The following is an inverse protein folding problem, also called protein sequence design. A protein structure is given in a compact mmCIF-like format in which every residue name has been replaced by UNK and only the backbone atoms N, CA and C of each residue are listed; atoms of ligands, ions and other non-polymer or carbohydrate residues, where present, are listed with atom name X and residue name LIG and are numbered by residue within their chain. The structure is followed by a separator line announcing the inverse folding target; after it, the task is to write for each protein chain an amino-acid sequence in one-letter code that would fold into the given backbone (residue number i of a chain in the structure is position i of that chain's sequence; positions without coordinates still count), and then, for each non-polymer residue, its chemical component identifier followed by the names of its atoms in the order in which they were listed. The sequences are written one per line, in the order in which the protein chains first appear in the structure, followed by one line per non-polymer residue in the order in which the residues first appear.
data_IF_432263049954
#
_entry.id   IF_432263049954
#
_cell.length_a   1.000
_cell.length_b   1.000
_cell.length_c   1.000
_cell.angle_alpha   90.00
_cell.angle_beta   90.00
_cell.angle_gamma   90.00
#
_symmetry.space_group_name_H-M   'P 1'
#
loop_
_entity.id
_entity.type
_entity.pdbx_description
1 polymer ?
#
# COMPACT_ATOMS: atom_id res chain seq x y z
N UNK A 1 -43.33 -17.58 35.10
CA UNK A 1 -42.72 -17.57 33.82
C UNK A 1 -41.01 -17.20 33.88
N UNK A 2 -40.08 -18.25 34.14
CA UNK A 2 -38.78 -17.37 34.33
C UNK A 2 -38.12 -17.75 32.32
N UNK A 3 -38.39 -15.57 31.83
CA UNK A 3 -38.00 -15.73 31.04
C UNK A 3 -35.90 -15.83 31.26
N UNK A 4 -35.08 -16.95 30.49
CA UNK A 4 -33.95 -16.94 30.28
C UNK A 4 -33.76 -16.12 29.06
N UNK A 5 -33.46 -14.78 29.57
CA UNK A 5 -32.85 -14.01 28.29
C UNK A 5 -31.25 -14.44 28.49
N UNK A 6 -30.82 -15.35 27.11
CA UNK A 6 -30.27 -15.50 26.55
C UNK A 6 -28.77 -15.08 26.49
N UNK A 7 -28.12 -14.59 27.18
CA UNK A 7 -26.98 -13.46 26.84
C UNK A 7 -26.03 -14.37 25.93
N UNK A 8 -25.94 -14.47 24.61
CA UNK A 8 -25.43 -14.86 23.37
C UNK A 8 -24.05 -13.99 24.01
N UNK A 9 -22.80 -14.70 24.43
CA UNK A 9 -21.61 -14.69 24.74
C UNK A 9 -21.00 -14.50 23.75
N UNK A 10 -20.60 -13.17 22.96
CA UNK A 10 -19.89 -12.78 21.91
C UNK A 10 -18.84 -13.25 22.06
N UNK A 11 -18.23 -14.58 21.03
CA UNK A 11 -17.21 -14.89 20.88
C UNK A 11 -16.30 -13.89 20.75
N UNK A 12 -15.07 -13.83 21.66
CA UNK A 12 -14.17 -12.69 21.27
C UNK A 12 -12.83 -13.46 20.34
N UNK A 13 -12.55 -12.45 19.77
CA UNK A 13 -11.14 -12.92 18.61
C UNK A 13 -10.27 -12.38 18.85
N UNK A 14 -8.62 -12.88 18.45
CA UNK A 14 -8.00 -12.52 18.65
C UNK A 14 -7.23 -12.29 16.85
N UNK A 15 -7.19 -11.18 16.95
CA UNK A 15 -6.63 -10.56 15.58
C UNK A 15 -4.92 -10.51 15.53
N UNK A 16 -3.71 -10.93 14.84
CA UNK A 16 -2.44 -11.05 14.53
C UNK A 16 -2.18 -11.56 13.31
N UNK A 17 -1.28 -11.01 12.75
CA UNK A 17 -0.18 -11.52 11.59
C UNK A 17 0.01 -12.95 11.88
N UNK A 18 -0.25 -14.13 11.33
CA UNK A 18 0.36 -15.70 11.92
C UNK A 18 -0.27 -16.63 10.99
N UNK A 19 0.50 -15.90 9.28
CA UNK A 19 0.59 -17.13 8.08
C UNK A 19 0.96 -18.16 8.62
N UNK A 20 0.88 -19.48 7.94
CA UNK A 20 1.39 -20.48 8.62
C UNK A 20 2.65 -20.68 7.46
N UNK A 21 3.84 -20.91 7.52
CA UNK A 21 5.29 -21.03 7.33
C UNK A 21 5.18 -22.41 5.69
N UNK A 22 5.35 -21.78 4.55
CA UNK A 22 5.01 -22.27 3.47
C UNK A 22 4.01 -22.32 2.58
N UNK A 23 2.81 -21.54 3.36
CA UNK A 23 1.75 -20.94 2.70
C UNK A 23 2.08 -19.80 1.60
N UNK A 24 1.35 -20.02 0.07
CA UNK A 24 1.29 -19.43 -0.49
C UNK A 24 -0.02 -18.49 -0.92
N UNK A 25 0.81 -17.09 -1.03
CA UNK A 25 -0.77 -16.36 -1.26
C UNK A 25 -0.69 -15.53 -2.87
N UNK A 26 -1.35 -15.48 -3.46
CA UNK A 26 -1.39 -13.98 -4.65
C UNK A 26 -2.11 -12.53 -3.75
N UNK A 27 -1.04 -11.76 -3.75
CA UNK A 27 -1.34 -10.45 -3.48
C UNK A 27 -1.41 -9.82 -4.60
N UNK A 28 -2.96 -8.87 -4.66
CA UNK A 28 -3.15 -7.63 -5.51
C UNK A 28 -3.20 -6.45 -4.80
N UNK A 29 -2.95 -5.52 -5.29
CA UNK A 29 -2.93 -3.87 -4.71
C UNK A 29 -3.30 -3.47 -6.00
N UNK A 30 -4.60 -2.29 -6.12
CA UNK A 30 -4.61 -1.44 -7.62
C UNK A 30 -5.03 -0.38 -6.48
N UNK A 31 -4.74 1.17 -6.96
CA UNK A 31 -4.90 2.30 -6.55
C UNK A 31 -5.07 2.98 -7.84
N UNK A 32 -5.92 3.73 -7.82
CA UNK A 32 -6.80 4.93 -8.38
C UNK A 32 -7.15 6.24 -7.71
N UNK A 33 -6.22 7.34 -8.82
CA UNK A 33 -6.60 8.25 -7.92
C UNK A 33 -6.73 9.40 -9.26
N UNK A 34 -7.78 10.47 -9.08
CA UNK A 34 -7.64 11.34 -9.20
C UNK A 34 -6.95 12.38 -8.79
N UNK A 35 -6.06 13.26 -9.37
CA UNK A 35 -5.13 14.23 -8.94
C UNK A 35 -5.39 15.77 -9.41
N UNK A 36 -6.26 16.95 -8.89
CA UNK A 36 -6.55 18.23 -9.04
C UNK A 36 -5.49 18.80 -8.49
N UNK A 37 -4.81 19.74 -9.42
CA UNK A 37 -3.76 20.76 -8.97
C UNK A 37 -3.82 21.87 -9.46
N UNK A 38 -3.67 22.91 -9.26
CA UNK A 38 -3.33 24.22 -9.95
C UNK A 38 -1.66 24.34 -10.11
N UNK A 39 -1.21 25.15 -11.37
CA UNK A 39 0.30 25.75 -11.33
C UNK A 39 0.14 26.43 -12.10
N UNK A 40 0.35 27.70 -11.22
CA UNK A 40 0.55 29.08 -12.31
C UNK A 40 -0.66 29.59 -12.80
N UNK A 41 -1.87 29.40 -11.77
CA UNK A 41 -3.44 29.21 -12.27
C UNK A 41 -3.88 28.67 -12.91
N UNK A 42 -3.27 27.43 -13.75
CA UNK A 42 -4.09 26.50 -14.59
C UNK A 42 -3.80 25.47 -13.80
N UNK A 43 -5.39 24.87 -14.17
CA UNK A 43 -5.60 23.73 -13.24
C UNK A 43 -5.18 22.79 -14.17
N UNK A 44 -4.64 21.25 -13.63
CA UNK A 44 -4.11 20.37 -14.45
C UNK A 44 -4.81 19.37 -13.74
N UNK A 45 -5.33 18.29 -14.48
CA UNK A 45 -6.42 17.38 -13.90
C UNK A 45 -4.96 15.94 -14.64
N UNK A 46 -5.16 15.30 -13.29
CA UNK A 46 -4.64 13.90 -13.51
C UNK A 46 -5.31 12.96 -13.38
N UNK A 47 -5.59 11.76 -14.11
CA UNK A 47 -5.85 10.18 -13.41
C UNK A 47 -4.44 9.06 -13.54
N UNK A 48 -4.55 8.75 -12.81
CA UNK A 48 -3.83 7.94 -12.63
C UNK A 48 -4.33 6.14 -11.68
N UNK A 49 -3.63 5.22 -12.68
CA UNK A 49 -4.01 3.60 -11.98
C UNK A 49 -2.19 3.06 -11.93
N UNK A 50 -2.58 2.85 -10.52
CA UNK A 50 -1.36 1.33 -10.75
C UNK A 50 -2.06 0.31 -9.83
N UNK A 51 -1.46 -0.79 -10.44
CA UNK A 51 -1.50 -2.07 -9.95
C UNK A 51 -0.68 -2.84 -9.80
N UNK A 52 -0.36 -3.65 -8.52
CA UNK A 52 0.81 -5.01 -8.64
C UNK A 52 -0.02 -6.13 -8.21
N UNK A 53 0.64 -7.36 -9.14
CA UNK A 53 0.52 -8.60 -8.60
C UNK A 53 1.80 -9.24 -7.93
N UNK A 54 1.70 -9.75 -6.58
CA UNK A 54 2.40 -10.56 -6.31
C UNK A 54 2.27 -11.72 -5.84
N UNK A 55 3.31 -12.80 -6.09
CA UNK A 55 3.59 -14.12 -4.50
C UNK A 55 4.00 -13.48 -3.90
N UNK A 56 3.53 -14.07 -2.76
CA UNK A 56 3.61 -13.92 -1.43
C UNK A 56 3.57 -15.24 -0.70
N UNK A 57 5.36 -15.76 -0.56
CA UNK A 57 5.57 -17.07 0.08
C UNK A 57 5.72 -16.85 1.62
N UNK A 58 5.17 -17.60 2.57
CA UNK A 58 5.60 -17.39 3.69
C UNK A 58 6.85 -17.98 3.43
N UNK A 59 7.79 -17.75 3.99
CA UNK A 59 9.57 -18.50 3.78
C UNK A 59 9.36 -19.20 5.72
N UNK A 60 9.26 -18.62 6.27
CA UNK A 60 10.32 -18.98 7.70
C UNK A 60 8.60 -18.11 8.59
N UNK A 61 8.64 -18.47 9.90
CA UNK A 61 8.33 -18.16 10.73
C UNK A 61 8.75 -19.28 12.37
N UNK A 62 8.56 -17.58 13.24
CA UNK A 62 8.99 -18.24 14.37
C UNK A 62 7.52 -17.94 15.59
N UNK A 63 8.23 -18.20 16.90
CA UNK A 63 7.33 -17.98 17.79
C UNK A 63 7.19 -16.27 17.84
N UNK A 64 7.77 -14.95 17.40
CA UNK A 64 7.08 -13.62 17.18
C UNK A 64 7.43 -13.26 15.87
N UNK A 65 7.89 -13.78 14.61
CA UNK A 65 8.16 -12.76 13.29
C UNK A 65 7.83 -14.12 12.24
N UNK A 66 7.60 -13.42 11.26
CA UNK A 66 7.48 -14.14 9.76
C UNK A 66 8.32 -13.58 8.75
N UNK A 67 8.96 -14.19 7.52
CA UNK A 67 9.59 -13.89 7.00
C UNK A 67 8.80 -14.10 5.48
N UNK A 68 8.25 -13.26 5.01
CA UNK A 68 7.39 -13.18 3.86
C UNK A 68 8.23 -12.83 2.43
N UNK A 69 8.44 -13.44 1.30
CA UNK A 69 8.97 -13.29 -0.06
C UNK A 69 8.24 -12.82 -0.28
N UNK A 70 8.07 -11.80 -1.35
CA UNK A 70 7.00 -11.33 -2.63
C UNK A 70 8.29 -11.18 -3.74
N UNK A 71 7.39 -11.83 -4.94
CA UNK A 71 7.95 -12.00 -6.09
C UNK A 71 6.89 -10.85 -7.24
N UNK A 72 7.24 -10.04 -7.57
CA UNK A 72 6.32 -9.21 -8.81
C UNK A 72 6.19 -9.91 -9.72
N UNK A 73 4.75 -10.22 -10.39
CA UNK A 73 4.31 -11.27 -11.14
C UNK A 73 3.59 -10.15 -12.13
N UNK A 74 3.18 -8.81 -11.76
CA UNK A 74 2.08 -8.21 -12.75
C UNK A 74 2.51 -6.77 -12.19
N UNK A 75 2.25 -5.85 -13.25
CA UNK A 75 2.57 -4.53 -12.51
C UNK A 75 1.53 -3.43 -14.21
N UNK A 76 0.90 -3.70 -13.24
CA UNK A 76 0.20 -1.81 -14.48
C UNK A 76 0.25 -0.35 -13.93
N UNK A 77 0.79 0.37 -14.52
CA UNK A 77 0.99 1.32 -14.46
C UNK A 77 0.30 2.66 -15.87
N UNK A 78 -0.87 3.83 -15.54
CA UNK A 78 -1.91 4.61 -16.11
C UNK A 78 -1.32 5.90 -15.92
N UNK A 79 -0.59 6.98 -16.06
CA UNK A 79 -0.55 8.25 -15.83
C UNK A 79 -1.17 9.13 -17.22
N UNK A 80 -2.51 9.90 -17.01
CA UNK A 80 -2.86 10.48 -18.25
C UNK A 80 -3.17 11.86 -17.65
N UNK A 81 -2.90 13.04 -18.42
CA UNK A 81 -3.32 13.99 -17.68
C UNK A 81 -3.26 15.00 -19.26
N UNK A 82 -3.81 16.39 -19.48
CA UNK A 82 -3.74 17.34 -20.61
C UNK A 82 -2.21 17.43 -21.12
N UNK A 83 -0.92 16.63 -20.41
CA UNK A 83 0.24 17.27 -20.57
C UNK A 83 1.08 16.23 -20.70
N UNK A 84 0.58 15.30 -20.34
CA UNK A 84 1.48 13.83 -20.02
C UNK A 84 0.52 12.64 -19.74
N UNK A 85 1.21 11.59 -21.01
CA UNK A 85 0.31 10.35 -21.16
C UNK A 85 1.34 9.57 -21.20
N UNK A 86 1.19 8.38 -20.25
CA UNK A 86 2.06 7.50 -19.83
C UNK A 86 1.43 6.24 -19.47
N UNK A 87 1.69 4.65 -20.34
CA UNK A 87 1.26 3.40 -20.30
C UNK A 87 2.17 2.33 -19.89
N UNK A 88 1.32 1.32 -18.88
CA UNK A 88 2.44 0.17 -19.00
C UNK A 88 1.28 -0.81 -18.00
N UNK A 89 1.36 -1.75 -19.08
CA UNK A 89 0.59 -3.25 -18.78
C UNK A 89 1.43 -4.42 -19.11
N UNK A 90 1.77 -4.99 -18.09
CA UNK A 90 2.81 -6.25 -17.91
C UNK A 90 2.39 -7.35 -18.46
N UNK A 91 1.07 -7.41 -19.48
CA UNK A 91 0.14 -8.80 -20.13
C UNK A 91 0.48 -8.41 -21.12
N UNK A 92 0.24 -6.85 -21.80
CA UNK A 92 -0.08 -6.67 -23.03
C UNK A 92 1.56 -6.41 -23.96
N UNK A 93 0.94 -7.24 -25.00
CA UNK A 93 2.15 -7.76 -26.24
C UNK A 93 2.05 -6.14 -27.28
N UNK A 94 1.50 -5.28 -26.57
CA UNK A 94 1.50 -4.48 -27.80
C UNK A 94 3.18 -3.09 -27.55
N UNK A 95 2.98 -2.91 -28.42
CA UNK A 95 4.43 -2.41 -28.54
C UNK A 95 4.32 -0.53 -27.80
N UNK A 96 5.09 -0.32 -27.30
CA UNK A 96 5.24 0.88 -26.56
C UNK A 96 4.75 2.16 -27.36
N UNK A 97 3.87 3.06 -27.58
CA UNK A 97 3.11 3.98 -28.44
C UNK A 97 3.82 5.43 -28.92
N UNK A 98 4.78 5.58 -27.71
CA UNK A 98 5.70 6.78 -27.75
C UNK A 98 6.84 6.51 -26.67
N UNK A 99 8.04 7.39 -26.93
CA UNK A 99 9.14 7.26 -25.95
C UNK A 99 9.36 6.90 -24.76
N UNK A 100 7.90 7.85 -23.72
CA UNK A 100 7.40 7.71 -22.67
C UNK A 100 6.65 6.32 -21.79
N UNK A 101 6.02 5.90 -22.48
CA UNK A 101 6.02 4.28 -22.56
C UNK A 101 6.69 3.25 -22.66
N UNK A 102 7.41 3.69 -23.52
CA UNK A 102 8.99 3.01 -23.86
C UNK A 102 9.54 2.99 -22.86
N UNK A 103 9.98 4.41 -22.07
CA UNK A 103 10.80 4.45 -20.63
C UNK A 103 10.03 3.62 -19.51
N UNK A 104 8.74 3.61 -19.38
CA UNK A 104 7.75 3.04 -18.22
C UNK A 104 8.01 1.55 -18.56
N UNK A 105 8.22 0.88 -19.92
CA UNK A 105 8.23 -0.22 -20.10
C UNK A 105 9.23 -1.08 -19.69
N UNK A 106 10.65 -0.45 -20.06
CA UNK A 106 11.85 -0.85 -19.33
C UNK A 106 12.11 -0.59 -17.66
N UNK A 107 11.39 0.40 -16.99
CA UNK A 107 11.41 0.68 -15.68
C UNK A 107 10.91 -0.41 -14.69
N UNK A 108 9.09 -1.10 -14.82
CA UNK A 108 8.38 -1.64 -14.45
C UNK A 108 8.67 -3.13 -15.04
N UNK A 109 9.18 -3.43 -16.43
CA UNK A 109 9.42 -4.68 -16.94
C UNK A 109 10.57 -5.33 -16.07
N UNK A 110 11.44 -4.40 -15.69
CA UNK A 110 12.46 -4.79 -14.89
C UNK A 110 12.28 -5.02 -13.61
N UNK A 111 11.19 -4.98 -12.95
CA UNK A 111 10.73 -5.57 -11.90
C UNK A 111 9.99 -7.15 -11.74
N UNK A 112 9.64 -7.44 -12.99
CA UNK A 112 8.67 -8.73 -13.17
C UNK A 112 10.07 -9.46 -12.81
N UNK A 113 9.36 -10.51 -11.87
CA UNK A 113 10.05 -11.57 -11.39
C UNK A 113 11.58 -11.31 -10.40
N UNK A 114 11.22 -9.96 -10.47
CA UNK A 114 12.14 -9.69 -9.38
C UNK A 114 11.77 -9.95 -7.63
N UNK A 115 12.35 -10.48 -6.35
CA UNK A 115 12.20 -10.62 -5.40
C UNK A 115 12.73 -10.11 -4.36
N UNK A 116 12.23 -9.67 -2.88
CA UNK A 116 12.34 -8.97 -1.91
C UNK A 116 11.87 -9.43 -0.31
N UNK A 117 12.21 -9.35 0.39
CA UNK A 117 11.38 -9.90 1.71
C UNK A 117 10.83 -8.79 2.40
N UNK A 118 10.46 -8.86 3.43
CA UNK A 118 9.90 -8.58 4.29
C UNK A 118 9.95 -9.51 5.79
N UNK A 119 10.43 -8.89 6.90
CA UNK A 119 10.24 -9.86 8.01
C UNK A 119 8.92 -8.75 9.20
N UNK A 120 8.08 -9.66 8.79
CA UNK A 120 6.49 -9.29 9.74
C UNK A 120 6.56 -9.30 11.55
N UNK A 121 6.26 -8.65 12.44
CA UNK A 121 5.61 -9.09 13.85
C UNK A 121 4.49 -9.81 13.99
N UNK A 122 3.95 -10.30 14.77
CA UNK A 122 2.95 -11.07 15.17
C UNK A 122 1.73 -9.62 15.51
N UNK A 123 2.39 -8.87 15.63
CA UNK A 123 1.62 -6.95 15.91
C UNK A 123 1.44 -6.30 14.63
N UNK A 124 1.73 -6.88 13.18
CA UNK A 124 1.77 -6.56 11.77
C UNK A 124 3.21 -5.40 11.90
N UNK A 125 4.10 -5.03 13.00
CA UNK A 125 4.90 -4.45 12.57
C UNK A 125 5.87 -4.68 11.49
N UNK A 126 6.52 -3.94 10.79
CA UNK A 126 7.93 -4.38 9.92
C UNK A 126 8.85 -4.74 10.94
N UNK A 127 9.85 -5.29 10.81
CA UNK A 127 11.27 -5.60 11.07
C UNK A 127 11.84 -4.92 10.37
N UNK A 128 12.23 -5.66 9.45
CA UNK A 128 12.89 -5.22 7.90
C UNK A 128 12.10 -5.54 6.80
N UNK A 129 12.54 -4.66 5.85
CA UNK A 129 12.62 -5.14 4.26
C UNK A 129 13.88 -5.28 3.60
N UNK A 130 14.20 -5.95 2.61
CA UNK A 130 15.32 -6.30 2.03
C UNK A 130 15.37 -6.97 0.36
N UNK A 131 16.15 -6.28 -0.29
CA UNK A 131 16.16 -6.78 -1.79
C UNK A 131 15.39 -5.33 -2.68
N UNK A 132 15.06 -4.38 -2.38
CA UNK A 132 14.28 -3.69 -2.90
C UNK A 132 15.66 -2.77 -3.79
N UNK A 133 16.78 -2.50 -2.77
CA UNK A 133 17.38 -1.55 -3.14
C UNK A 133 18.53 -2.04 -4.91
N UNK A 134 18.91 -3.02 -4.18
CA UNK A 134 19.27 -4.03 -5.67
C UNK A 134 18.36 -3.82 -7.21
N UNK A 135 16.66 -4.24 -6.36
CA UNK A 135 16.08 -4.05 -7.40
C UNK A 135 15.95 -2.46 -8.13
N UNK A 136 15.80 -1.35 -7.44
CA UNK A 136 16.29 0.35 -7.86
C UNK A 136 17.67 0.10 -8.82
N UNK A 137 18.47 -0.26 -8.19
CA UNK A 137 20.02 -0.21 -9.12
C UNK A 137 19.27 -0.95 -10.79
N UNK A 138 18.77 -2.45 -10.92
CA UNK A 138 18.54 -3.11 -11.66
C UNK A 138 17.28 -2.22 -12.44
N UNK A 139 16.91 -1.55 -12.13
CA UNK A 139 15.66 -0.82 -12.96
C UNK A 139 16.64 0.93 -13.29
N UNK A 140 17.89 1.29 -12.80
CA UNK A 140 18.01 2.27 -13.31
C UNK A 140 19.33 2.01 -14.79
N UNK A 141 19.55 0.61 -14.25
CA UNK A 141 21.14 0.36 -15.52
C UNK A 141 20.22 -0.20 -16.93
N UNK A 142 18.26 -0.48 -16.32
CA UNK A 142 17.26 -1.06 -17.71
C UNK A 142 16.88 0.77 -18.17
N UNK A 143 17.01 1.71 -17.50
CA UNK A 143 17.05 2.98 -18.40
C UNK A 143 18.10 3.85 -18.98
N UNK A 144 19.26 2.87 -18.89
CA UNK A 144 20.38 3.32 -19.57
C UNK A 144 21.55 4.10 -19.01
N UNK A 145 21.70 3.79 -16.89
CA UNK A 145 22.96 4.08 -16.28
C UNK A 145 23.29 5.30 -16.44
N UNK A 146 22.57 6.32 -17.05
CA UNK A 146 23.46 7.77 -17.39
C UNK A 146 24.19 8.12 -16.81
N UNK A 147 25.10 9.11 -16.48
CA UNK A 147 26.18 9.80 -15.37
C UNK A 147 25.17 11.19 -16.23
N UNK A 148 23.93 11.24 -16.47
CA UNK A 148 23.49 12.60 -16.82
C UNK A 148 22.31 12.81 -15.53
N UNK A 149 22.37 14.54 -15.51
CA UNK A 149 21.30 15.04 -14.34
C UNK A 149 19.68 14.37 -14.75
N UNK A 150 18.86 13.83 -15.53
CA UNK A 150 17.90 13.50 -15.29
C UNK A 150 18.32 12.00 -14.83
N UNK A 151 18.75 11.04 -15.14
CA UNK A 151 19.18 9.70 -14.38
C UNK A 151 19.66 9.74 -13.10
N UNK A 152 20.07 10.78 -12.70
CA UNK A 152 20.48 10.97 -11.41
C UNK A 152 19.11 11.44 -10.69
N UNK A 153 18.78 11.96 -10.90
CA UNK A 153 17.33 13.08 -9.89
C UNK A 153 16.24 11.55 -10.32
N UNK A 154 16.08 11.29 -11.31
CA UNK A 154 15.03 10.06 -11.30
C UNK A 154 15.40 8.88 -10.20
N UNK A 155 16.91 8.54 -10.30
CA UNK A 155 17.55 7.30 -9.40
C UNK A 155 16.86 8.15 -7.64
N UNK A 156 17.03 9.17 -7.43
CA UNK A 156 16.88 9.48 -6.22
C UNK A 156 15.39 9.81 -5.98
N UNK A 157 14.52 9.87 -7.20
CA UNK A 157 13.29 9.56 -6.46
C UNK A 157 12.96 8.39 -6.94
N UNK A 158 13.33 7.40 -7.28
CA UNK A 158 13.11 6.28 -7.24
C UNK A 158 14.02 5.67 -5.90
N UNK A 159 14.74 5.73 -4.94
CA UNK A 159 15.27 5.50 -3.68
C UNK A 159 14.60 6.07 -3.23
N UNK A 160 13.88 7.30 -2.90
CA UNK A 160 13.23 7.90 -2.00
C UNK A 160 11.59 7.13 -1.65
N UNK A 161 11.31 6.81 -3.09
CA UNK A 161 9.98 6.12 -3.00
C UNK A 161 10.26 4.44 -2.75
N UNK A 162 11.03 3.58 -2.82
CA UNK A 162 11.09 2.57 -3.43
C UNK A 162 12.40 1.71 -2.52
N UNK A 163 13.28 2.44 -2.12
CA UNK A 163 14.13 1.92 -0.88
C UNK A 163 13.63 0.94 0.31
N UNK A 164 14.66 -0.03 0.17
CA UNK A 164 14.00 -0.71 1.48
C UNK A 164 13.72 -0.28 2.90
N UNK A 165 13.89 0.98 3.50
CA UNK A 165 13.55 2.19 4.28
C UNK A 165 12.22 2.43 3.87
N UNK A 166 11.38 3.15 2.75
CA UNK A 166 10.43 3.65 1.98
C UNK A 166 9.63 2.53 2.34
N UNK A 167 9.93 1.30 1.64
CA UNK A 167 9.03 -0.18 1.83
C UNK A 167 8.52 -0.27 2.75
N UNK A 168 9.74 -0.51 4.08
CA UNK A 168 9.32 -0.67 5.27
C UNK A 168 8.21 -0.03 5.94
N UNK A 169 8.09 1.15 5.60
CA UNK A 169 6.98 2.33 5.83
C UNK A 169 5.92 2.31 5.33
N UNK A 170 5.69 1.82 3.98
CA UNK A 170 4.71 1.28 3.34
C UNK A 170 3.94 0.24 3.64
N UNK A 171 5.05 -0.63 3.84
CA UNK A 171 4.51 -2.07 4.73
C UNK A 171 4.13 -1.93 5.97
N UNK A 172 4.13 -0.82 6.42
CA UNK A 172 4.33 -0.90 8.26
C UNK A 172 2.85 -0.12 7.83
N UNK A 173 2.41 0.48 7.15
CA UNK A 173 1.40 1.32 6.91
C UNK A 173 -0.32 -0.15 6.36
N UNK A 174 0.72 -0.88 5.65
CA UNK A 174 -0.82 -1.98 4.87
C UNK A 174 -0.81 -3.44 6.56
N UNK A 175 0.68 -4.19 6.82
CA UNK A 175 0.44 -4.29 7.70
C UNK A 175 -0.17 -4.12 9.82
N UNK A 176 0.38 -3.31 9.93
CA UNK A 176 0.69 -2.64 11.24
C UNK A 176 -1.15 -2.53 11.65
N UNK A 177 -1.85 -3.10 12.08
CA UNK A 177 -3.47 -3.04 11.74
C UNK A 177 -3.51 -3.59 12.81
N UNK A 178 -3.90 -4.20 13.78
CA UNK A 178 -4.19 -5.40 14.53
C UNK A 178 -4.21 -4.79 15.69
N UNK A 179 -5.30 -4.99 16.85
CA UNK A 179 -5.61 -4.18 17.88
C UNK A 179 -5.20 -4.54 19.36
N UNK A 180 -3.84 -5.56 19.11
CA UNK A 180 -3.27 -6.23 20.29
C UNK A 180 -3.57 -6.75 21.23
N UNK A 181 -4.81 -7.00 20.93
CA UNK A 181 -5.84 -7.61 22.44
C UNK A 181 -6.64 -8.54 22.21
N UNK A 182 -7.90 -9.06 22.52
CA UNK A 182 -8.74 -9.70 22.51
C UNK A 182 -10.13 -8.68 22.01
N UNK A 183 -10.40 -8.64 21.19
CA UNK A 183 -11.92 -8.05 20.49
C UNK A 183 -13.09 -8.94 20.50
N UNK A 184 -14.19 -8.11 20.65
CA UNK A 184 -15.47 -8.64 20.33
C UNK A 184 -16.20 -7.67 19.21
N UNK A 185 -17.12 -7.96 18.54
CA UNK A 185 -18.57 -7.69 17.76
C UNK A 185 -18.39 -5.98 18.21
N UNK A 186 -18.61 -4.79 17.90
CA UNK A 186 -18.74 -3.75 18.42
C UNK A 186 -17.77 -3.10 19.06
N UNK A 187 -16.34 -3.75 19.31
CA UNK A 187 -15.45 -3.19 19.67
C UNK A 187 -14.46 -2.29 18.54
N UNK A 188 -13.64 -1.34 18.98
CA UNK A 188 -12.76 -0.46 18.17
C UNK A 188 -11.30 -0.39 18.70
N UNK A 189 -10.51 -0.81 18.07
CA UNK A 189 -9.27 0.20 18.20
C UNK A 189 -8.47 0.93 17.56
N UNK A 190 -7.61 1.73 17.63
CA UNK A 190 -6.98 3.07 17.02
C UNK A 190 -5.40 2.37 16.44
N UNK A 191 -5.00 2.62 15.28
CA UNK A 191 -4.04 3.02 14.90
C UNK A 191 -2.94 4.00 14.98
N UNK A 192 -2.15 4.61 14.87
CA UNK A 192 -1.11 5.51 14.69
C UNK A 192 0.11 5.17 13.96
N UNK A 193 -0.22 5.67 12.62
CA UNK A 193 1.14 5.95 12.05
C UNK A 193 1.78 6.91 10.79
N UNK A 194 3.10 6.82 11.13
CA UNK A 194 3.65 7.85 10.35
C UNK A 194 3.90 7.33 8.55
N UNK A 195 3.85 8.00 8.39
CA UNK A 195 4.26 7.35 6.60
C UNK A 195 5.23 8.58 5.66
N UNK A 196 5.86 8.43 4.75
CA UNK A 196 6.79 9.33 4.04
C UNK A 196 8.09 10.00 5.01
N UNK A 197 8.65 10.21 3.80
CA UNK A 197 10.24 10.60 3.83
C UNK A 197 10.45 11.92 3.49
N UNK A 198 11.39 12.94 4.84
CA UNK A 198 11.51 14.24 4.12
C UNK A 198 10.36 14.91 4.20
N UNK A 199 10.05 15.53 3.67
CA UNK A 199 8.98 16.81 3.28
C UNK A 199 7.70 16.06 3.29
N UNK A 200 7.33 14.91 2.79
CA UNK A 200 6.41 14.37 2.68
C UNK A 200 5.50 13.66 3.78
N UNK A 201 6.32 13.64 4.68
CA UNK A 201 6.06 13.05 6.06
C UNK A 201 3.90 13.53 6.61
N UNK A 202 3.48 11.97 6.56
CA UNK A 202 1.99 12.21 7.54
C UNK A 202 2.19 11.57 8.17
N UNK A 203 1.01 12.16 9.08
CA UNK A 203 0.05 10.93 10.45
C UNK A 203 -0.70 10.54 10.00
N UNK A 204 -1.09 9.25 9.90
CA UNK A 204 -2.87 8.36 9.76
C UNK A 204 -3.01 8.33 11.01
N UNK A 205 -4.37 8.80 11.46
CA UNK A 205 -4.85 8.10 12.24
C UNK A 205 -6.30 7.40 11.99
N UNK A 206 -5.87 5.92 12.72
CA UNK A 206 -6.94 4.94 11.90
C UNK A 206 -7.67 4.92 13.01
N UNK A 207 -8.88 4.31 12.82
CA UNK A 207 -9.86 3.23 13.59
C UNK A 207 -10.39 2.43 12.80
N UNK A 208 -10.55 1.49 13.31
CA UNK A 208 -10.70 -0.12 12.90
C UNK A 208 -12.07 -0.07 13.49
N UNK A 209 -13.45 -0.76 13.19
CA UNK A 209 -14.45 -0.95 14.15
C UNK A 209 -14.87 -2.19 13.86
N UNK A 210 -14.76 -3.69 14.32
CA UNK A 210 -15.35 -4.99 14.33
C UNK A 210 -16.48 -4.94 14.05
N UNK A 211 -17.51 -5.43 13.01
CA UNK A 211 -18.97 -5.53 12.83
C UNK A 211 -19.39 -6.75 13.24
N UNK A 212 -18.56 -7.63 12.63
CA UNK A 212 -19.18 -9.14 13.09
C UNK A 212 -17.53 -10.07 12.41
N UNK A 213 -17.81 -11.30 13.41
CA UNK A 213 -17.14 -12.02 13.11
C UNK A 213 -17.66 -13.83 13.03
N UNK A 214 -17.39 -14.03 12.22
CA UNK A 214 -17.84 -16.04 12.36
C UNK A 214 -16.39 -16.73 12.87
N UNK A 215 -16.36 -18.06 12.51
CA UNK A 215 -15.76 -18.88 12.64
C UNK A 215 -14.18 -18.51 11.58
N UNK A 216 -14.41 -18.13 10.59
CA UNK A 216 -12.95 -18.12 9.96
C UNK A 216 -12.46 -16.48 9.82
N UNK A 217 -13.92 -15.45 9.48
CA UNK A 217 -13.74 -13.90 8.84
C UNK A 217 -13.89 -13.23 10.03
N UNK A 218 -13.40 -12.26 9.42
CA UNK A 218 -13.86 -11.13 10.38
C UNK A 218 -13.76 -9.96 9.44
N UNK A 219 -15.01 -9.06 9.62
CA UNK A 219 -15.33 -8.04 9.00
C UNK A 219 -15.02 -6.56 10.12
N UNK A 220 -14.14 -5.70 9.52
CA UNK A 220 -14.32 -4.21 10.05
C UNK A 220 -14.38 -3.01 8.99
N UNK A 221 -15.32 -1.88 9.43
CA UNK A 221 -14.76 -0.66 8.86
C UNK A 221 -13.39 -0.02 9.32
N UNK A 222 -12.90 0.87 8.37
CA UNK A 222 -11.79 1.36 8.34
C UNK A 222 -12.34 3.18 8.65
N UNK A 223 -11.60 3.97 9.27
CA UNK A 223 -12.20 5.50 9.33
C UNK A 223 -10.42 5.95 9.24
N UNK A 224 -10.35 7.08 8.68
CA UNK A 224 -8.59 8.11 9.13
C UNK A 224 -9.14 8.82 8.98
N UNK A 225 -8.16 9.80 9.75
CA UNK A 225 -7.85 11.00 9.13
C UNK A 225 -6.42 11.15 9.11
N UNK A 226 -5.90 12.16 8.09
CA UNK A 226 -4.65 12.41 7.34
C UNK A 226 -4.19 13.57 7.32
N UNK A 227 -3.01 14.46 8.27
CA UNK A 227 -2.39 15.09 8.22
C UNK A 227 -0.96 15.26 8.01
N UNK A 228 -0.66 15.94 6.91
CA UNK A 228 1.17 15.86 6.21
C UNK A 228 1.51 17.42 6.22
N UNK A 229 2.79 17.34 5.72
CA UNK A 229 3.32 18.19 5.55
C UNK A 229 3.40 19.48 6.87
N UNK A 230 3.02 19.19 8.13
CA UNK A 230 2.74 20.23 8.88
C UNK A 230 1.37 20.66 8.67
N UNK A 231 0.55 20.00 8.13
CA UNK A 231 -0.66 20.36 8.45
C UNK A 231 -0.85 21.39 7.24
N UNK A 232 -0.04 21.33 5.97
CA UNK A 232 -0.63 21.77 4.95
C UNK A 232 -1.29 20.84 4.10
N UNK A 233 -1.68 19.46 4.33
CA UNK A 233 -2.34 18.43 3.59
C UNK A 233 -3.24 17.91 4.55
N UNK A 234 -4.46 17.65 4.52
CA UNK A 234 -5.34 17.10 5.64
C UNK A 234 -6.55 16.15 4.62
N UNK A 235 -6.58 14.94 5.08
CA UNK A 235 -7.63 14.06 4.56
C UNK A 235 -8.30 13.43 5.28
N UNK A 236 -9.19 12.25 4.82
CA UNK A 236 -9.81 11.40 5.38
C UNK A 236 -9.77 10.13 4.51
N UNK A 237 -9.58 9.09 4.95
CA UNK A 237 -10.29 7.96 4.76
C UNK A 237 -11.54 6.94 5.45
N UNK A 238 -11.86 5.84 4.19
CA UNK A 238 -13.53 5.64 4.76
C UNK A 238 -13.37 3.96 4.05
N UNK A 239 -13.46 2.83 4.56
CA UNK A 239 -13.71 1.73 3.74
C UNK A 239 -13.85 0.49 4.93
N UNK A 240 -13.66 -0.28 4.33
CA UNK A 240 -13.41 -1.74 4.97
C UNK A 240 -12.58 -2.90 4.95
N UNK A 241 -12.42 -4.02 5.74
CA UNK A 241 -11.09 -4.51 5.71
C UNK A 241 -11.97 -6.34 6.13
N UNK A 242 -11.47 -7.22 5.50
CA UNK A 242 -11.99 -8.38 5.80
C UNK A 242 -10.91 -9.62 6.16
N UNK A 243 -10.64 -10.27 7.33
CA UNK A 243 -9.20 -10.81 7.74
C UNK A 243 -9.96 -12.39 7.70
N UNK A 244 -8.85 -13.37 7.43
CA UNK A 244 -8.90 -14.44 8.00
C UNK A 244 -8.54 -14.79 9.00
N UNK A 245 -9.27 -15.59 10.10
CA UNK A 245 -8.87 -15.24 11.43
C UNK A 245 -7.85 -16.68 11.75
N UNK A 246 -7.72 -17.23 10.46
CA UNK A 246 -6.21 -18.37 10.81
C UNK A 246 -5.39 -17.85 10.76
N UNK A 247 -4.83 -17.13 9.26
CA UNK A 247 -3.69 -16.59 9.50
C UNK A 247 -3.45 -14.65 9.81
N UNK A 248 -4.37 -14.32 9.97
CA UNK A 248 -4.71 -12.87 10.44
C UNK A 248 -4.56 -11.64 9.24
N UNK A 249 -4.47 -12.39 7.87
CA UNK A 249 -4.13 -11.57 6.60
C UNK A 249 -5.53 -11.18 6.62
N UNK A 250 -5.28 -9.71 5.72
CA UNK A 250 -6.41 -8.79 5.47
C UNK A 250 -7.08 -9.59 3.82
N UNK A 251 -7.90 -10.27 3.39
CA UNK A 251 -8.16 -10.61 2.54
C UNK A 251 -8.60 -10.15 1.46
N UNK A 252 -9.58 -9.04 1.91
CA UNK A 252 -9.37 -7.70 1.17
C UNK A 252 -9.92 -6.78 1.97
N UNK A 253 -9.45 -5.66 1.39
CA UNK A 253 -9.49 -4.16 2.01
C UNK A 253 -9.77 -3.43 0.90
N UNK A 254 -11.06 -2.49 0.64
CA UNK A 254 -11.33 -1.56 0.16
C UNK A 254 -11.71 0.23 0.77
N UNK A 255 -10.58 0.98 0.71
CA UNK A 255 -10.41 2.32 1.14
C UNK A 255 -10.49 3.16 0.25
N UNK A 256 -11.51 4.27 0.00
CA UNK A 256 -11.49 5.42 -0.31
C UNK A 256 -10.42 6.43 0.35
N UNK A 257 -10.13 7.29 -0.21
CA UNK A 257 -9.60 8.52 0.30
C UNK A 257 -9.45 9.84 -0.51
N UNK A 258 -10.16 10.76 0.20
CA UNK A 258 -10.10 12.07 -0.05
C UNK A 258 -8.86 13.20 0.85
N UNK A 259 -8.16 13.58 0.37
CA UNK A 259 -7.11 14.61 0.57
C UNK A 259 -6.92 15.97 0.03
N UNK A 260 -7.14 17.11 0.77
CA UNK A 260 -6.92 18.41 0.49
C UNK A 260 -5.85 19.35 0.92
N UNK A 261 -4.67 20.62 0.16
CA UNK A 261 -4.25 21.03 0.39
C UNK A 261 -3.14 21.70 -0.28
N UNK A 262 -1.70 21.95 0.21
CA UNK A 262 -1.00 22.58 -0.69
C UNK A 262 0.07 21.81 -0.50
N UNK A 263 1.39 21.76 -1.68
CA UNK A 263 1.90 21.58 -1.49
C UNK A 263 3.28 22.57 -2.08
N UNK A 264 4.39 22.83 -1.28
CA UNK A 264 5.55 23.92 -1.67
C UNK A 264 6.17 23.21 -2.82
N UNK A 265 6.77 23.66 -4.00
CA UNK A 265 7.61 23.34 -5.00
C UNK A 265 8.56 24.36 -5.57
N UNK A 266 9.78 24.03 -5.50
CA UNK A 266 10.48 25.50 -6.26
C UNK A 266 9.99 26.92 -5.54
N UNK A 267 9.98 27.13 -4.20
CA UNK A 267 8.99 28.53 -3.77
C UNK A 267 7.86 28.85 -4.15
N UNK A 268 6.99 27.75 -4.68
CA UNK A 268 5.40 27.79 -5.04
C UNK A 268 4.78 27.16 -4.20
N UNK A 269 3.77 27.48 -4.24
CA UNK A 269 2.52 26.75 -2.96
C UNK A 269 1.16 26.75 -4.16
N UNK A 270 1.60 24.87 -4.63
CA UNK A 270 0.47 24.29 -5.59
C UNK A 270 -0.39 23.88 -4.28
N UNK A 271 -1.42 24.57 -4.74
CA UNK A 271 -2.79 24.19 -4.47
C UNK A 271 -3.69 22.35 -4.90
N UNK A 272 -3.75 21.16 -4.09
CA UNK A 272 -4.08 20.18 -4.46
C UNK A 272 -5.24 19.62 -4.23
N UNK A 273 -6.02 18.53 -4.70
CA UNK A 273 -7.30 17.30 -4.62
C UNK A 273 -6.82 16.27 -5.05
N UNK A 274 -6.89 15.50 -3.79
CA UNK A 274 -6.79 13.89 -4.25
C UNK A 274 -8.13 13.23 -3.78
N UNK A 275 -8.44 12.32 -4.78
CA UNK A 275 -9.48 10.93 -4.64
C UNK A 275 -9.01 9.99 -5.18
N UNK A 276 -8.70 8.89 -3.96
CA UNK A 276 -8.30 7.83 -4.14
C UNK A 276 -8.93 6.56 -3.83
N UNK A 277 -9.05 5.55 -4.86
CA UNK A 277 -9.45 4.55 -4.10
C UNK A 277 -8.41 3.05 -4.18
N UNK A 278 -7.57 2.70 -2.81
CA UNK A 278 -7.10 1.69 -2.91
C UNK A 278 -7.83 0.61 -2.51
N UNK A 279 -7.49 -0.65 -3.78
CA UNK A 279 -8.27 -2.10 -3.57
C UNK A 279 -7.07 -3.01 -2.99
N UNK A 280 -7.35 -3.92 -2.05
CA UNK A 280 -6.32 -5.11 -1.90
C UNK A 280 -7.00 -6.30 -1.86
N UNK A 281 -6.53 -7.37 -2.63
CA UNK A 281 -6.97 -8.78 -2.56
C UNK A 281 -5.85 -9.46 -2.44
N UNK A 282 -6.37 -10.61 -1.67
CA UNK A 282 -5.20 -11.41 -1.24
C UNK A 282 -5.81 -13.10 -1.33
N UNK A 283 -5.19 -14.05 -1.85
CA UNK A 283 -5.81 -15.40 -2.36
C UNK A 283 -5.03 -15.85 -1.44
N UNK A 284 -5.36 -17.25 -0.85
CA UNK A 284 -4.36 -18.32 -0.70
C UNK A 284 -4.36 -18.99 -1.81
N UNK A 285 -3.42 -19.48 -2.53
CA UNK A 285 -2.94 -20.42 -3.64
C UNK A 285 -2.53 -22.13 -3.33
N UNK A 286 -2.14 -22.02 -2.23
CA UNK A 286 -1.68 -23.29 -1.52
C UNK A 286 -1.72 -23.19 0.02
#
# INVERSE_FOLDING_TARGET
LWVCIGITAMAQITLRFNPDKGSKYEYQMEMIQKINQTIMGQKMDMDQTMAFTYNMDVIERTATETTIEFEYKEVVYNLASSMINMKYDSKSNAEPANEMDGMMAKIFGSLLNKKFSAVLALDGSVKSVSGMDAIIDDMMKAVGGGNDMMAQQLSKQMTQQFSDEAMKASFEQSFKIYPGKAIKAGDSWNVVQKTGAGTLNMDINTTYSLKSADSNTAYADVQSTISGMGGQLTGTQQGTIEFDLKSGLPMTSKVNQKASGKISANGMEIPMEIDSQVNVTVKKIN
#
